data_IF_387389295817
#
_entry.id   IF_387389295817
#
_cell.length_a   1.000
_cell.length_b   1.000
_cell.length_c   1.000
_cell.angle_alpha   90.00
_cell.angle_beta   90.00
_cell.angle_gamma   90.00
#
_symmetry.space_group_name_H-M   'P 1'
#
loop_
_entity.id
_entity.type
_entity.pdbx_description
1 polymer ?
#
# COMPACT_ATOMS: atom_id res chain seq x y z
N UNK A 1 -10.87 -0.99 8.48
CA UNK A 1 -11.10 -1.19 7.48
C UNK A 1 -11.27 0.79 6.84
N UNK A 2 -11.91 1.87 7.77
CA UNK A 2 -11.91 2.90 7.45
C UNK A 2 -10.65 3.76 6.36
N UNK A 3 -9.92 3.27 6.96
CA UNK A 3 -8.34 3.92 6.94
C UNK A 3 -7.68 2.96 5.26
N UNK A 4 -7.73 1.83 5.35
CA UNK A 4 -7.61 1.42 4.23
C UNK A 4 -8.45 1.60 2.91
N UNK A 5 -9.54 2.02 3.02
CA UNK A 5 -10.50 2.14 1.82
C UNK A 5 -9.75 3.99 1.95
N UNK A 6 -9.89 4.67 2.95
CA UNK A 6 -9.17 5.99 2.53
C UNK A 6 -7.87 5.70 1.56
N UNK A 7 -6.98 5.25 2.00
CA UNK A 7 -5.90 5.11 1.26
C UNK A 7 -5.88 4.85 0.06
N UNK A 8 -7.08 3.76 -0.95
CA UNK A 8 -7.13 3.05 -1.73
C UNK A 8 -8.26 4.31 -2.54
N UNK A 9 -8.88 4.83 -1.87
CA UNK A 9 -9.66 5.79 -2.72
C UNK A 9 -8.55 6.69 -3.25
N UNK A 10 -8.16 7.44 -2.46
CA UNK A 10 -6.55 8.25 -2.76
C UNK A 10 -5.77 7.72 -4.33
N UNK A 11 -5.10 6.45 -4.26
CA UNK A 11 -4.67 5.60 -5.15
C UNK A 11 -5.35 5.69 -6.09
N UNK A 12 -6.77 5.37 -6.06
CA UNK A 12 -7.32 5.41 -7.29
C UNK A 12 -7.87 6.80 -7.95
N UNK A 13 -7.89 7.60 -7.16
CA UNK A 13 -8.45 8.86 -7.60
C UNK A 13 -7.35 9.96 -8.18
N UNK A 14 -7.36 10.10 -10.02
CA UNK A 14 -5.84 10.73 -10.40
C UNK A 14 -5.63 11.95 -9.87
N UNK A 15 -4.56 12.23 -10.20
CA UNK A 15 -3.61 13.70 -9.78
C UNK A 15 -4.27 14.55 -10.69
N UNK A 16 -4.17 16.37 -10.34
CA UNK A 16 -3.99 16.91 -12.15
C UNK A 16 -3.53 17.22 -13.21
N UNK A 17 -2.21 16.44 -13.03
CA UNK A 17 -0.56 15.88 -13.84
C UNK A 17 -1.78 14.99 -14.67
N UNK A 18 -2.49 13.78 -13.91
CA UNK A 18 -2.67 12.76 -15.17
C UNK A 18 -4.11 12.61 -15.81
N UNK A 19 -4.98 14.07 -15.59
CA UNK A 19 -6.09 14.84 -16.35
C UNK A 19 -5.35 15.39 -17.25
N UNK A 20 -5.86 15.26 -18.40
CA UNK A 20 -6.10 16.08 -19.82
C UNK A 20 -7.34 16.83 -20.06
N UNK A 21 -7.02 17.72 -19.57
CA UNK A 21 -8.67 18.91 -19.93
C UNK A 21 -9.47 18.84 -21.43
N UNK A 22 -8.09 18.31 -22.26
CA UNK A 22 -8.75 18.46 -23.44
C UNK A 22 -8.85 17.05 -24.44
N UNK A 23 -8.94 16.14 -23.42
CA UNK A 23 -9.32 14.70 -23.87
C UNK A 23 -10.77 14.45 -23.00
N UNK A 24 -11.92 14.38 -24.43
CA UNK A 24 -13.25 13.55 -24.16
C UNK A 24 -12.87 12.48 -23.86
N UNK A 25 -12.12 11.61 -23.47
CA UNK A 25 -12.27 10.16 -22.47
C UNK A 25 -12.71 10.69 -21.30
N UNK A 26 -13.58 9.83 -20.56
CA UNK A 26 -14.18 9.99 -18.72
C UNK A 26 -12.84 9.87 -17.69
N UNK A 27 -12.49 11.00 -17.07
CA UNK A 27 -11.65 10.96 -16.17
C UNK A 27 -11.68 9.78 -15.22
N UNK A 28 -10.34 9.05 -15.80
CA UNK A 28 -10.27 7.74 -15.62
C UNK A 28 -9.87 7.45 -14.25
N UNK A 29 -9.67 6.03 -13.92
CA UNK A 29 -8.94 5.77 -12.44
C UNK A 29 -7.37 6.10 -12.73
N UNK A 30 -6.62 6.29 -11.52
CA UNK A 30 -5.29 6.99 -11.84
C UNK A 30 -4.67 5.60 -12.22
N UNK A 31 -3.27 5.83 -13.29
CA UNK A 31 -2.48 4.78 -13.41
C UNK A 31 -1.15 4.83 -12.84
N UNK A 32 -1.31 5.83 -11.53
CA UNK A 32 0.25 5.92 -10.90
C UNK A 32 0.80 4.96 -10.36
N UNK A 33 2.22 5.07 -10.06
CA UNK A 33 2.68 3.18 -9.09
C UNK A 33 2.97 3.70 -8.04
N UNK A 34 2.77 5.04 -7.69
CA UNK A 34 3.35 5.65 -5.93
C UNK A 34 2.27 6.90 -5.46
N UNK A 35 2.59 7.21 -4.63
CA UNK A 35 1.35 8.22 -3.48
C UNK A 35 1.44 9.38 -4.48
N UNK A 36 2.80 9.86 -5.31
CA UNK A 36 2.39 11.03 -5.78
C UNK A 36 3.37 10.52 -7.01
N UNK A 37 2.72 9.73 -7.52
CA UNK A 37 3.49 9.76 -9.20
C UNK A 37 3.84 8.41 -9.44
N UNK A 38 5.10 8.45 -10.60
CA UNK A 38 5.68 6.98 -11.08
C UNK A 38 6.62 7.19 -10.22
N UNK A 39 7.57 8.01 -9.47
CA UNK A 39 8.73 7.74 -8.70
C UNK A 39 8.73 7.54 -7.44
N UNK A 40 9.27 6.87 -6.53
CA UNK A 40 9.44 7.17 -4.93
C UNK A 40 9.43 8.28 -4.27
N UNK A 41 8.85 8.33 -3.59
CA UNK A 41 9.05 9.95 -2.92
C UNK A 41 8.93 9.72 -1.32
N UNK A 42 9.70 10.79 -0.26
CA UNK A 42 9.63 10.56 1.04
C UNK A 42 8.21 9.90 1.57
N UNK A 43 7.14 10.37 1.30
CA UNK A 43 6.23 10.01 1.18
C UNK A 43 5.55 8.22 1.11
N UNK A 44 6.57 7.79 0.36
CA UNK A 44 6.02 6.05 0.22
C UNK A 44 6.98 5.63 1.34
N UNK A 45 8.39 6.32 1.24
CA UNK A 45 9.39 6.01 2.35
C UNK A 45 8.58 5.64 3.77
N UNK A 46 7.74 6.33 4.11
CA UNK A 46 7.12 6.52 5.83
C UNK A 46 6.02 5.39 5.53
N UNK A 47 4.97 5.35 4.53
CA UNK A 47 4.03 4.76 4.52
C UNK A 47 4.22 2.77 4.09
N UNK A 48 4.86 2.79 3.52
CA UNK A 48 5.50 1.50 2.72
C UNK A 48 5.97 0.52 3.82
N UNK A 49 6.99 1.33 5.16
CA UNK A 49 6.78 0.60 5.97
C UNK A 49 6.28 -0.34 7.04
N UNK A 50 5.26 1.00 7.10
CA UNK A 50 3.99 0.55 7.98
C UNK A 50 3.10 -0.32 7.40
N UNK A 51 2.92 -0.44 6.32
CA UNK A 51 1.76 -0.82 5.42
C UNK A 51 2.42 -1.96 5.57
N UNK A 52 3.19 -2.56 5.17
CA UNK A 52 3.85 -4.12 5.01
C UNK A 52 4.14 -4.62 6.50
N UNK A 53 4.27 -3.91 7.40
CA UNK A 53 4.26 -4.69 9.07
C UNK A 53 2.89 -4.97 9.19
N UNK A 54 1.40 -3.97 8.88
CA UNK A 54 0.04 -4.22 8.62
C UNK A 54 -0.51 -5.38 8.11
N UNK A 55 0.04 -5.64 6.92
CA UNK A 55 -0.04 -6.46 6.04
C UNK A 55 0.80 -8.06 6.36
N UNK A 56 1.69 -8.20 6.95
CA UNK A 56 1.92 -9.09 7.55
C UNK A 56 1.39 -10.10 8.93
N UNK A 57 1.61 -8.79 9.96
CA UNK A 57 0.82 -9.26 10.97
C UNK A 57 -0.42 -9.45 11.46
N UNK A 58 -1.21 -8.85 10.27
CA UNK A 58 -2.43 -9.15 10.38
C UNK A 58 -3.07 -10.41 9.16
N UNK A 59 -1.97 -10.48 8.70
CA UNK A 59 -2.05 -12.05 8.10
C UNK A 59 -1.95 -13.37 9.33
N UNK A 60 -0.81 -13.11 9.70
CA UNK A 60 -0.40 -13.84 10.81
C UNK A 60 -1.46 -14.58 11.87
N UNK A 61 -1.90 -12.98 12.69
CA UNK A 61 -2.22 -13.48 13.91
C UNK A 61 -4.04 -12.97 13.68
N UNK A 62 -4.28 -12.64 12.49
CA UNK A 62 -5.98 -12.48 12.04
C UNK A 62 -6.73 -13.25 11.27
N UNK A 63 -5.47 -13.51 10.16
CA UNK A 63 -5.79 -14.19 8.80
C UNK A 63 -6.89 -13.04 8.20
N UNK A 64 -6.43 -12.24 8.41
CA UNK A 64 -6.73 -10.70 7.58
C UNK A 64 -6.10 -10.01 6.68
N UNK A 65 -6.69 -10.07 5.24
CA UNK A 65 -5.97 -9.81 4.06
C UNK A 65 -6.35 -8.79 3.56
N UNK A 66 -5.54 -7.47 3.00
CA UNK A 66 -6.27 -6.61 2.35
C UNK A 66 -6.95 -7.15 1.26
N UNK A 67 -8.83 -6.64 1.20
CA UNK A 67 -9.71 -6.86 0.26
C UNK A 67 -9.34 -6.94 -1.31
N UNK A 68 -9.20 -7.67 -1.80
CA UNK A 68 -8.82 -7.82 -3.81
C UNK A 68 -9.84 -6.59 -4.16
N UNK A 69 -10.73 -5.74 -3.40
CA UNK A 69 -11.59 -4.47 -4.33
C UNK A 69 -10.43 -3.42 -4.18
N UNK A 70 -9.70 -3.46 -3.26
CA UNK A 70 -8.82 -2.75 -2.84
C UNK A 70 -7.89 -2.44 -3.82
N UNK A 71 -7.80 -2.21 -5.33
CA UNK A 71 -7.17 -2.33 -6.38
C UNK A 71 -6.13 -0.84 -6.78
N UNK A 72 -6.19 0.09 -5.65
CA UNK A 72 -5.17 1.24 -5.60
C UNK A 72 -4.17 0.31 -4.73
N UNK A 73 -4.51 -0.19 -3.55
CA UNK A 73 -3.47 -0.39 -2.71
C UNK A 73 -2.60 -1.96 -3.17
N UNK A 74 -3.31 -2.56 -3.86
CA UNK A 74 -2.54 -3.90 -4.33
C UNK A 74 -1.66 -3.32 -5.59
N UNK A 75 -2.08 -2.55 -6.16
CA UNK A 75 -1.31 -1.80 -7.29
C UNK A 75 0.29 -1.23 -7.13
N UNK A 76 -0.42 -0.11 -5.80
CA UNK A 76 1.00 -0.03 -5.08
C UNK A 76 2.05 -0.48 -4.30
N UNK A 77 1.38 -1.26 -3.56
CA UNK A 77 2.45 -2.68 -2.97
C UNK A 77 2.75 -3.40 -4.26
N UNK A 78 2.12 -3.83 -5.09
CA UNK A 78 3.23 -4.76 -6.08
C UNK A 78 4.29 -3.97 -6.76
N UNK A 79 3.91 -2.13 -7.30
CA UNK A 79 4.93 -1.66 -8.03
C UNK A 79 5.97 -1.28 -6.72
N UNK A 80 5.66 -1.47 -5.29
CA UNK A 80 6.73 -0.95 -4.86
C UNK A 80 7.43 -2.47 -4.11
N UNK A 81 6.88 -3.42 -4.07
CA UNK A 81 7.96 -4.33 -3.76
C UNK A 81 8.57 -5.03 -5.08
N UNK A 82 8.68 -4.40 -6.39
CA UNK A 82 9.13 -4.80 -7.52
C UNK A 82 10.59 -3.23 -7.34
N UNK A 83 10.53 -2.89 -6.41
CA UNK A 83 11.42 -1.77 -6.63
C UNK A 83 12.95 -2.58 -5.67
N UNK A 84 13.89 -2.06 -5.45
CA UNK A 84 14.69 -2.55 -4.97
C UNK A 84 14.77 -1.62 -3.54
N UNK A 85 14.70 -0.38 -3.60
CA UNK A 85 14.71 0.32 -2.21
C UNK A 85 13.77 -0.27 -1.32
N UNK A 86 12.88 -1.06 -1.78
CA UNK A 86 12.24 -1.05 -1.02
C UNK A 86 12.47 -2.76 -0.31
N UNK A 87 12.47 -3.90 -1.39
CA UNK A 87 12.51 -5.34 -1.30
C UNK A 87 13.57 -5.54 -0.68
N UNK A 88 14.36 -4.80 -0.66
CA UNK A 88 16.09 -5.15 -0.13
C UNK A 88 16.10 -4.60 1.68
N UNK A 89 15.21 -3.69 1.72
CA UNK A 89 15.29 -2.85 3.00
C UNK A 89 14.07 -3.17 3.98
N UNK A 90 13.38 -4.51 3.41
CA UNK A 90 12.20 -4.94 4.60
C UNK A 90 12.73 -6.03 5.16
N UNK A 91 12.47 -6.34 6.21
CA UNK A 91 12.94 -7.44 7.24
C UNK A 91 11.87 -8.78 6.68
N UNK A 92 12.80 -9.98 7.11
CA UNK A 92 12.12 -11.03 6.89
C UNK A 92 10.81 -10.87 7.53
N UNK A 93 9.56 -11.59 6.69
CA UNK A 93 8.05 -11.69 7.41
C UNK A 93 8.51 -12.55 8.75
N UNK A 94 9.27 -13.22 9.08
CA UNK A 94 9.21 -13.67 9.92
C UNK A 94 9.95 -13.25 11.54
N UNK A 95 10.57 -12.09 11.10
CA UNK A 95 10.95 -11.50 12.03
C UNK A 95 10.37 -9.82 12.88
N UNK A 96 9.45 -9.71 11.66
CA UNK A 96 8.38 -8.69 11.85
C UNK A 96 7.20 -9.43 12.43
N UNK A 97 6.94 -11.07 12.30
CA UNK A 97 6.09 -11.66 13.08
C UNK A 97 6.51 -12.01 14.40
N UNK A 98 7.85 -12.28 14.78
CA UNK A 98 8.36 -12.26 16.33
C UNK A 98 8.03 -11.26 16.60
N UNK A 99 8.86 -9.57 16.37
CA UNK A 99 8.51 -8.37 16.89
C UNK A 99 7.20 -8.57 17.19
N UNK A 100 5.62 -8.98 16.85
CA UNK A 100 4.44 -8.75 17.39
C UNK A 100 4.05 -9.66 18.09
N UNK A 101 4.58 -10.73 18.14
CA UNK A 101 4.11 -12.44 18.93
C UNK A 101 3.59 -12.11 20.03
N UNK A 102 3.85 -10.91 21.29
CA UNK A 102 3.37 -10.85 22.41
C UNK A 102 2.28 -10.24 22.41
N UNK A 103 2.26 -8.89 21.95
CA UNK A 103 0.94 -8.05 21.68
C UNK A 103 0.28 -8.65 20.97
N UNK A 104 0.20 -9.33 19.45
CA UNK A 104 -1.04 -9.68 18.89
C UNK A 104 -1.71 -10.79 19.62
N UNK A 105 -1.10 -11.47 20.30
CA UNK A 105 -1.53 -12.82 21.03
C UNK A 105 -2.55 -12.48 22.20
N UNK A 106 -2.26 -11.36 22.72
CA UNK A 106 -3.01 -10.56 23.61
C UNK A 106 -4.26 -10.16 23.72
N UNK A 107 -4.00 -9.59 22.31
CA UNK A 107 -5.78 -9.13 21.54
C UNK A 107 -7.02 -10.03 21.66
N UNK A 108 -7.39 -10.66 22.43
CA UNK A 108 -8.94 -11.48 21.69
C UNK A 108 -9.93 -10.60 21.36
#
# INVERSE_FOLDING_TARGET
MKALKVLDVYLMTPQPEEVDENSAEDEGQSNRKFLDGNELTLADCNLLPKLHIVKVVCKKYRDFTIPEEFRGIHRYLKNAYAREEFSSTCPDDEEIELAYELVAKALK
#
